data_IF_079163542368
#
_entry.id   IF_079163542368
#
_cell.length_a   1.000
_cell.length_b   1.000
_cell.length_c   1.000
_cell.angle_alpha   90.00
_cell.angle_beta   90.00
_cell.angle_gamma   90.00
#
_symmetry.space_group_name_H-M   'P 1'
#
loop_
_entity.id
_entity.type
_entity.pdbx_description
1 polymer ?
#
# COMPACT_ATOMS: atom_id res chain seq x y z
N UNK A 1 33.33 4.79 6.22
CA UNK A 1 33.68 4.33 4.57
C UNK A 1 32.66 3.69 3.73
N UNK A 2 32.51 2.85 4.46
CA UNK A 2 30.75 1.69 4.40
C UNK A 2 29.68 2.92 3.91
N UNK A 3 29.18 3.39 4.79
CA UNK A 3 27.91 4.34 4.66
C UNK A 3 28.13 5.61 2.92
N UNK A 4 29.47 5.63 2.59
CA UNK A 4 29.99 6.87 1.49
C UNK A 4 29.36 5.36 0.93
N UNK A 5 30.22 4.45 0.45
CA UNK A 5 30.02 3.91 -0.89
C UNK A 5 28.39 3.48 -0.73
N UNK A 6 27.76 2.90 0.20
CA UNK A 6 26.40 2.80 -0.02
C UNK A 6 25.50 3.77 -0.46
N UNK A 7 25.78 4.84 -0.48
CA UNK A 7 25.13 6.05 -1.29
C UNK A 7 25.76 6.22 -2.75
N UNK A 8 26.49 5.60 -3.10
CA UNK A 8 27.08 5.61 -4.19
C UNK A 8 28.47 6.28 -4.20
N UNK A 9 29.32 6.72 -3.26
CA UNK A 9 30.24 7.92 -2.98
C UNK A 9 31.82 6.91 -3.12
N UNK A 10 32.81 6.98 -4.32
CA UNK A 10 33.91 6.45 -3.94
C UNK A 10 34.13 6.80 -2.59
N UNK A 11 35.50 5.82 -2.38
CA UNK A 11 35.97 6.09 -0.93
C UNK A 11 37.41 6.07 -1.34
N UNK A 12 38.19 6.70 -0.68
CA UNK A 12 40.34 6.48 -0.72
C UNK A 12 40.43 5.71 0.60
N UNK A 13 41.17 4.56 0.81
CA UNK A 13 41.66 3.79 1.72
C UNK A 13 42.94 4.34 2.38
N UNK A 14 43.26 4.27 3.48
CA UNK A 14 44.71 4.51 4.24
C UNK A 14 45.90 4.20 3.07
N UNK A 15 46.15 3.29 2.49
CA UNK A 15 47.26 3.18 2.04
C UNK A 15 47.17 3.71 0.00
N UNK A 16 46.19 4.59 -0.12
CA UNK A 16 45.90 5.43 -1.18
C UNK A 16 44.72 4.89 -2.45
N UNK A 17 44.64 3.56 -1.68
CA UNK A 17 43.56 2.66 -3.09
C UNK A 17 42.00 3.57 -3.18
N UNK A 18 41.41 3.55 -4.39
CA UNK A 18 40.31 4.03 -4.56
C UNK A 18 39.43 3.10 -4.98
N UNK A 19 38.50 2.88 -3.82
CA UNK A 19 37.20 1.93 -4.04
C UNK A 19 35.77 2.80 -4.26
N UNK A 20 35.60 2.59 -5.38
CA UNK A 20 34.24 2.73 -6.28
C UNK A 20 33.05 1.75 -5.88
N UNK A 21 31.97 2.11 -5.45
CA UNK A 21 30.39 1.01 -5.62
C UNK A 21 30.65 0.16 -6.61
N UNK A 22 30.50 0.44 -7.07
CA UNK A 22 30.34 -0.67 -8.59
C UNK A 22 31.20 -1.81 -8.38
N UNK A 23 30.15 -2.89 -8.27
CA UNK A 23 30.39 -4.31 -7.68
C UNK A 23 30.56 -4.53 -6.84
N UNK A 24 30.57 -3.80 -5.69
CA UNK A 24 30.35 -3.44 -4.17
C UNK A 24 28.55 -3.98 -3.90
N UNK A 25 27.84 -2.77 -4.26
CA UNK A 25 26.49 -2.27 -4.22
C UNK A 25 25.56 -2.58 -4.87
N UNK A 26 24.62 -3.56 -4.38
CA UNK A 26 23.96 -4.11 -5.63
C UNK A 26 22.91 -2.66 -6.30
N UNK A 27 21.82 -2.69 -7.04
CA UNK A 27 21.00 -1.98 -7.09
C UNK A 27 19.66 -1.61 -6.06
N UNK A 28 19.57 -0.25 -6.43
CA UNK A 28 18.81 0.21 -5.70
C UNK A 28 17.60 -0.39 -5.18
N UNK A 29 17.13 -0.85 -4.04
CA UNK A 29 16.18 -1.81 -3.86
C UNK A 29 14.55 -0.34 -4.25
N UNK A 30 13.96 -0.46 -4.78
CA UNK A 30 12.63 -0.15 -4.54
C UNK A 30 11.97 0.07 -3.56
N UNK A 31 11.50 0.97 -3.01
CA UNK A 31 10.41 1.47 -1.46
C UNK A 31 8.92 0.34 -2.24
N UNK A 32 8.61 0.12 -0.57
CA UNK A 32 7.37 -0.47 -0.80
C UNK A 32 6.48 0.31 -0.34
N UNK A 33 4.98 0.59 -1.02
CA UNK A 33 4.28 1.79 -0.98
C UNK A 33 3.17 0.86 -0.60
N UNK A 34 2.35 1.07 1.08
CA UNK A 34 1.46 0.68 1.83
C UNK A 34 0.25 1.48 2.22
N UNK A 35 -0.57 1.56 1.55
CA UNK A 35 -1.82 2.10 1.68
C UNK A 35 -3.33 2.14 2.39
N UNK A 36 -3.77 3.05 3.71
CA UNK A 36 -4.63 2.20 4.72
C UNK A 36 -5.67 3.39 4.86
N UNK A 37 -6.75 3.24 4.00
CA UNK A 37 -7.69 4.29 4.18
C UNK A 37 -8.37 4.45 5.21
N UNK A 38 -8.37 3.95 6.25
CA UNK A 38 -9.66 3.95 7.83
C UNK A 38 -11.17 4.07 7.27
N UNK A 39 -11.87 4.81 7.28
CA UNK A 39 -13.12 4.26 7.02
C UNK A 39 -13.25 5.44 6.19
N UNK A 40 -14.06 4.93 5.07
CA UNK A 40 -14.65 6.11 4.05
C UNK A 40 -15.10 5.51 2.82
N UNK A 41 -15.88 6.28 1.94
CA UNK A 41 -16.79 6.14 1.05
C UNK A 41 -15.67 5.61 0.12
N UNK A 42 -15.46 5.89 -1.51
CA UNK A 42 -15.20 5.62 -2.12
C UNK A 42 -14.57 7.09 -3.08
N UNK A 43 -13.62 7.41 -3.29
CA UNK A 43 -13.52 8.66 -3.10
C UNK A 43 -11.82 8.99 -3.95
N UNK A 44 -12.26 9.73 -5.05
CA UNK A 44 -10.97 10.15 -6.11
C UNK A 44 -9.29 10.04 -5.33
N UNK A 45 -9.88 10.52 -4.15
CA UNK A 45 -8.29 10.69 -3.48
C UNK A 45 -7.77 9.47 -2.90
N UNK A 46 -8.42 8.45 -2.28
CA UNK A 46 -7.99 7.37 -2.24
C UNK A 46 -7.66 6.61 -3.31
N UNK A 47 -7.97 6.81 -4.65
CA UNK A 47 -7.53 5.93 -6.21
C UNK A 47 -6.05 6.73 -6.21
N UNK A 48 -5.90 7.83 -6.01
CA UNK A 48 -4.74 9.07 -6.15
C UNK A 48 -3.46 8.26 -5.25
N UNK A 49 -3.78 8.55 -4.05
CA UNK A 49 -2.98 7.82 -3.09
C UNK A 49 -2.44 7.05 -3.25
N UNK A 50 -3.35 5.69 -3.52
CA UNK A 50 -3.34 4.11 -3.71
C UNK A 50 -2.35 4.19 -4.60
N UNK A 51 -2.39 4.99 -6.10
CA UNK A 51 -1.89 4.74 -6.82
C UNK A 51 -0.69 3.63 -6.95
N UNK A 52 -0.46 2.88 -7.75
CA UNK A 52 0.47 1.48 -8.01
C UNK A 52 0.82 1.44 -6.81
N UNK A 53 0.41 1.46 -5.36
CA UNK A 53 0.47 0.63 -4.27
C UNK A 53 1.47 -0.77 -4.13
N UNK A 54 1.53 -1.38 -3.43
CA UNK A 54 2.05 -2.65 -3.43
C UNK A 54 1.12 -3.94 -2.38
N UNK A 55 0.89 -2.77 -1.22
CA UNK A 55 -0.99 -3.19 -0.92
C UNK A 55 -1.26 -1.84 -0.41
N UNK A 56 -3.04 -2.16 -0.39
CA UNK A 56 -3.90 -1.24 -0.01
C UNK A 56 -4.63 -1.67 0.83
N UNK A 57 -5.00 -1.30 2.29
CA UNK A 57 -5.80 -2.10 2.78
C UNK A 57 -7.16 -0.91 2.67
N UNK A 58 -8.41 -1.30 2.90
CA UNK A 58 -9.21 -0.43 2.91
C UNK A 58 -10.44 -0.82 3.19
N UNK A 59 -11.32 -0.02 3.97
CA UNK A 59 -12.66 -0.88 4.72
C UNK A 59 -13.18 -1.39 3.99
N UNK A 60 -14.48 -2.09 4.33
CA UNK A 60 -15.31 -3.26 3.82
C UNK A 60 -16.83 -3.26 4.27
N UNK A 61 -16.53 -2.23 5.10
CA UNK A 61 -17.98 -2.67 6.33
C UNK A 61 -18.91 -2.99 5.56
N UNK A 62 -19.51 -3.27 4.43
CA UNK A 62 -20.80 -3.99 3.85
C UNK A 62 -20.06 -5.01 2.60
N UNK A 63 -21.21 -6.00 2.16
CA UNK A 63 -21.02 -6.69 1.01
C UNK A 63 -21.91 -5.33 0.34
N UNK A 64 -22.19 -5.99 -1.01
CA UNK A 64 -22.86 -5.08 -2.45
C UNK A 64 -24.65 -5.23 -1.79
N UNK A 65 -24.59 -5.99 -1.42
CA UNK A 65 -26.25 -5.71 -0.81
C UNK A 65 -26.46 -5.24 0.12
N UNK A 66 -25.72 -4.17 0.99
CA UNK A 66 -26.23 -3.29 2.05
C UNK A 66 -25.52 -1.83 1.17
N UNK A 67 -25.27 -1.51 0.08
CA UNK A 67 -24.70 -0.66 -0.66
C UNK A 67 -25.53 0.35 -0.28
N UNK A 68 -26.29 0.73 -0.04
CA UNK A 68 -27.42 2.19 0.44
C UNK A 68 -26.97 2.32 1.85
N UNK A 69 -26.91 1.45 2.96
CA UNK A 69 -26.50 1.58 3.75
C UNK A 69 -25.10 1.70 4.70
N UNK A 70 -24.63 1.15 3.44
CA UNK A 70 -23.00 1.79 3.15
C UNK A 70 -22.92 3.26 3.05
N UNK A 71 -23.67 3.96 2.07
CA UNK A 71 -23.61 5.34 1.43
C UNK A 71 -24.08 6.28 2.75
N UNK A 72 -25.24 6.20 3.52
CA UNK A 72 -25.81 5.96 4.65
C UNK A 72 -25.09 6.44 5.64
N UNK A 73 -24.18 5.46 6.14
CA UNK A 73 -23.34 5.40 7.64
C UNK A 73 -21.93 6.15 6.65
N UNK A 74 -21.43 6.70 5.47
CA UNK A 74 -20.21 6.64 5.28
C UNK A 74 -19.00 5.50 5.02
N UNK A 75 -19.68 4.70 4.62
CA UNK A 75 -18.65 3.12 4.90
C UNK A 75 -18.84 2.66 3.60
N UNK A 76 -17.55 1.51 2.96
CA UNK A 76 -17.38 1.39 1.51
C UNK A 76 -17.71 -0.55 1.40
N UNK A 77 -18.62 -1.07 0.52
CA UNK A 77 -18.62 -1.94 -0.08
C UNK A 77 -17.23 -2.69 -0.44
N UNK A 78 -17.65 -4.19 0.27
CA UNK A 78 -16.39 -5.00 -0.68
C UNK A 78 -16.03 -4.96 -2.09
N UNK A 79 -16.96 -5.10 -2.75
CA UNK A 79 -17.16 -4.46 -4.01
C UNK A 79 -16.64 -3.09 -4.47
N UNK A 80 -16.80 -1.87 -3.74
CA UNK A 80 -16.52 -0.57 -4.29
C UNK A 80 -14.98 -0.86 -3.90
N UNK A 81 -14.54 -1.56 -3.04
CA UNK A 81 -12.78 -1.30 -2.16
C UNK A 81 -12.21 -1.99 -3.33
N UNK A 82 -13.07 -3.00 -4.02
CA UNK A 82 -12.37 -3.93 -4.88
C UNK A 82 -12.26 -3.10 -6.15
N UNK A 83 -12.83 -2.12 -6.59
CA UNK A 83 -13.11 -1.10 -7.91
C UNK A 83 -12.23 -0.10 -7.88
N UNK A 84 -11.45 0.63 -6.34
CA UNK A 84 -10.78 1.40 -6.03
C UNK A 84 -9.35 1.18 -6.08
N UNK A 85 -9.13 -0.51 -5.73
CA UNK A 85 -7.92 -0.83 -5.93
C UNK A 85 -7.64 -1.90 -7.35
N UNK A 86 -8.46 -1.39 -8.17
CA UNK A 86 -8.16 -1.74 -9.76
C UNK A 86 -7.61 -0.48 -10.11
N UNK A 87 -9.15 0.44 -10.10
CA UNK A 87 -8.59 1.63 -10.16
C UNK A 87 -6.79 2.29 -9.99
N UNK A 88 -6.96 2.10 -8.84
CA UNK A 88 -5.31 2.54 -7.97
C UNK A 88 -4.44 1.71 -8.79
N UNK A 89 -4.78 0.66 -9.64
CA UNK A 89 -3.69 -0.27 -9.81
C UNK A 89 -3.03 -1.00 -8.47
N UNK A 90 -3.50 -1.29 -7.46
CA UNK A 90 -2.93 -1.67 -6.29
C UNK A 90 -2.69 -3.27 -6.95
N UNK A 91 -1.34 -3.75 -6.41
CA UNK A 91 -0.58 -5.25 -6.65
C UNK A 91 -1.58 -6.10 -5.87
N UNK A 92 -2.20 -5.90 -4.44
CA UNK A 92 -2.74 -6.50 -3.49
C UNK A 92 -3.32 -5.55 -2.77
N UNK A 93 -5.04 -6.10 -2.82
CA UNK A 93 -6.14 -5.59 -1.48
C UNK A 93 -6.27 -6.66 -0.48
N UNK A 94 -6.04 -5.86 0.70
CA UNK A 94 -6.65 -6.18 1.99
C UNK A 94 -8.07 -5.91 2.58
N UNK A 95 -9.30 -6.65 2.28
CA UNK A 95 -10.43 -6.26 2.97
C UNK A 95 -10.30 -6.02 4.67
N UNK A 96 -10.50 -4.48 5.17
CA UNK A 96 -10.81 -4.49 6.74
C UNK A 96 -12.35 -4.14 7.05
N UNK A 97 -12.06 -4.03 8.46
CA UNK A 97 -13.46 -3.49 8.82
C UNK A 97 -14.61 -3.88 8.55
N UNK A 98 -14.66 -5.46 8.59
CA UNK A 98 -15.85 -5.91 8.30
C UNK A 98 -16.96 -5.87 9.89
N UNK A 99 -18.08 -5.93 8.84
CA UNK A 99 -19.04 -5.70 9.81
C UNK A 99 -19.12 -6.85 10.67
N UNK A 100 -19.31 -6.93 12.02
CA UNK A 100 -20.18 -8.50 12.73
C UNK A 100 -21.11 -9.04 12.58
N UNK A 101 -22.14 -8.46 11.76
CA UNK A 101 -23.72 -9.23 11.07
C UNK A 101 -22.48 -9.99 10.00
N UNK A 102 -21.73 -10.34 8.99
CA UNK A 102 -21.22 -11.45 8.43
C UNK A 102 -20.16 -12.44 9.40
N UNK A 103 -20.50 -12.27 10.72
CA UNK A 103 -19.79 -13.47 11.65
C UNK A 103 -20.40 -14.99 11.38
N UNK A 104 -19.53 -15.84 11.22
CA UNK A 104 -20.29 -17.20 11.05
C UNK A 104 -21.22 -17.65 12.25
N UNK A 105 -21.09 -16.89 13.32
CA UNK A 105 -22.07 -16.75 14.70
C UNK A 105 -23.31 -15.63 14.30
N UNK A 106 -23.44 -15.00 13.79
CA UNK A 106 -24.36 -13.91 13.35
C UNK A 106 -25.84 -14.95 13.17
N UNK A 107 -27.04 -15.43 13.57
CA UNK A 107 -28.10 -15.93 13.57
C UNK A 107 -28.71 -15.28 12.19
#
# INVERSE_FOLDING_TARGET
>A
LWGKLQRGETVELPDGRKVAPEGIVGEKRRGRKVVITGDTRPCASVVDVAAGADLLVHEATFGEEEKDRAKETGHSTAREAAQVALAAKAKRLVLSHVSARYSLNAD
#
